data_IF_375731613750
#
_entry.id   IF_375731613750
#
_cell.length_a   1.000
_cell.length_b   1.000
_cell.length_c   1.000
_cell.angle_alpha   90.00
_cell.angle_beta   90.00
_cell.angle_gamma   90.00
#
_symmetry.space_group_name_H-M   'P 1'
#
loop_
_entity.id
_entity.type
_entity.pdbx_description
1 polymer ?
#
# COMPACT_ATOMS: atom_id res chain seq x y z
N UNK A 1 29.90 -18.53 -7.65
CA UNK A 1 29.61 -17.73 -6.63
C UNK A 1 28.41 -17.60 -7.04
N UNK A 2 27.07 -17.82 -6.37
CA UNK A 2 25.95 -17.07 -7.04
C UNK A 2 25.93 -16.15 -5.76
N UNK A 3 26.30 -14.89 -6.32
CA UNK A 3 25.91 -13.65 -5.55
C UNK A 3 24.36 -13.89 -5.14
N UNK A 4 23.32 -14.13 -3.82
CA UNK A 4 22.21 -14.16 -3.60
C UNK A 4 22.23 -12.67 -3.54
N UNK A 5 22.04 -12.05 -4.51
CA UNK A 5 21.55 -10.59 -4.32
C UNK A 5 20.40 -10.53 -3.67
N UNK A 6 20.06 -9.73 -2.07
CA UNK A 6 18.88 -9.77 -1.60
C UNK A 6 17.98 -8.36 -2.03
N UNK A 7 17.03 -8.64 -2.46
CA UNK A 7 16.03 -7.40 -2.98
C UNK A 7 15.15 -7.03 -1.66
N UNK A 8 14.48 -6.05 -1.54
CA UNK A 8 13.15 -5.92 -1.13
C UNK A 8 12.46 -4.93 -2.36
N UNK A 9 10.97 -5.31 -2.15
CA UNK A 9 10.16 -4.73 -3.82
C UNK A 9 9.19 -4.20 -2.76
N UNK A 10 8.69 -4.20 -1.55
CA UNK A 10 7.52 -3.61 -0.95
C UNK A 10 7.91 -2.64 0.84
N UNK A 11 8.48 -1.74 0.45
CA UNK A 11 8.47 -0.98 1.67
C UNK A 11 7.72 0.42 1.80
N UNK A 12 7.38 1.27 2.60
CA UNK A 12 6.80 2.38 3.09
C UNK A 12 7.71 3.14 3.55
N UNK A 13 7.36 4.79 3.03
CA UNK A 13 8.53 5.77 4.00
C UNK A 13 7.06 6.67 4.63
N UNK A 14 7.62 7.68 5.14
CA UNK A 14 6.65 8.29 5.54
C UNK A 14 5.96 9.58 4.65
N UNK A 15 6.39 9.65 3.27
CA UNK A 15 5.20 9.50 2.14
C UNK A 15 3.84 9.20 2.01
N UNK A 16 3.82 7.75 3.07
CA UNK A 16 2.88 7.29 3.45
C UNK A 16 2.29 6.97 4.37
N UNK A 17 2.87 5.63 5.40
CA UNK A 17 2.81 5.38 6.92
C UNK A 17 3.68 4.51 6.98
N UNK A 18 4.98 4.57 6.51
CA UNK A 18 5.92 4.25 7.00
C UNK A 18 7.10 5.05 7.71
N UNK A 19 7.78 4.91 8.76
CA UNK A 19 8.52 5.63 9.84
C UNK A 19 9.79 5.87 9.32
N UNK A 20 10.54 5.78 8.19
CA UNK A 20 11.54 6.70 7.48
C UNK A 20 11.57 7.51 6.71
N UNK A 21 12.09 8.24 6.39
CA UNK A 21 11.75 9.20 5.29
C UNK A 21 12.42 8.49 4.06
N UNK A 22 12.01 8.96 2.61
CA UNK A 22 11.94 8.12 1.67
C UNK A 22 13.87 7.86 1.40
N UNK A 23 14.83 8.79 1.80
CA UNK A 23 15.93 8.73 2.07
C UNK A 23 16.57 8.07 2.75
N UNK A 24 16.24 8.28 4.31
CA UNK A 24 16.48 6.99 5.07
C UNK A 24 16.29 5.74 4.84
N UNK A 25 15.14 5.44 3.83
CA UNK A 25 14.88 4.41 3.63
C UNK A 25 15.93 3.42 2.87
N UNK A 26 16.63 4.11 1.49
CA UNK A 26 17.42 4.28 0.81
C UNK A 26 18.82 4.15 1.63
N UNK A 27 18.79 4.66 2.61
CA UNK A 27 20.49 4.78 3.35
C UNK A 27 19.96 3.49 4.11
N UNK A 28 19.06 2.75 4.97
CA UNK A 28 18.88 1.74 6.00
C UNK A 28 19.16 0.10 4.41
N UNK A 29 18.58 0.78 3.27
CA UNK A 29 18.35 -0.38 2.69
C UNK A 29 20.13 -0.83 1.82
N UNK A 30 20.70 0.33 2.09
CA UNK A 30 22.02 -0.16 1.32
C UNK A 30 23.17 -0.35 2.61
N UNK A 31 22.71 0.02 3.55
CA UNK A 31 23.67 -0.23 5.25
C UNK A 31 23.35 -1.98 5.13
N UNK A 32 21.94 -2.23 5.21
CA UNK A 32 21.72 -3.93 5.66
C UNK A 32 22.15 -4.85 4.24
N UNK A 33 22.96 -4.04 2.88
CA UNK A 33 23.48 -4.55 1.93
C UNK A 33 22.00 -5.23 0.21
N UNK A 34 20.88 -4.43 0.73
CA UNK A 34 20.18 -4.82 -0.48
C UNK A 34 20.81 -4.49 -1.84
N UNK A 35 20.35 -5.01 -2.66
CA UNK A 35 21.11 -5.03 -4.41
C UNK A 35 20.05 -3.54 -4.70
N UNK A 36 18.84 -4.02 -4.29
CA UNK A 36 17.78 -3.60 -4.60
C UNK A 36 16.49 -3.27 -4.00
N UNK A 37 16.07 -2.19 -3.75
CA UNK A 37 15.16 -1.89 -2.78
C UNK A 37 13.84 -1.35 -3.69
N UNK A 38 12.26 -1.09 -3.64
CA UNK A 38 11.16 -0.62 -4.28
C UNK A 38 10.67 0.25 -3.48
N UNK A 39 10.13 1.57 -3.31
CA UNK A 39 9.31 2.36 -2.04
C UNK A 39 7.54 1.99 -3.29
N UNK A 40 7.15 2.23 -2.06
CA UNK A 40 5.75 1.20 -2.75
C UNK A 40 4.86 1.88 -1.86
N UNK A 41 5.33 3.22 -1.49
CA UNK A 41 3.74 3.99 -0.61
C UNK A 41 2.59 4.14 -1.18
N UNK A 42 1.78 4.08 -0.32
CA UNK A 42 -0.02 3.62 -0.47
C UNK A 42 -0.74 5.19 -1.32
N UNK A 43 -1.23 4.87 -2.27
CA UNK A 43 -1.44 5.46 -2.90
C UNK A 43 -1.05 6.78 -3.31
N UNK A 44 0.13 7.33 -3.22
CA UNK A 44 1.04 8.23 -3.56
C UNK A 44 2.44 7.97 -4.24
N UNK A 45 3.03 8.82 -5.32
CA UNK A 45 4.79 8.48 -5.68
C UNK A 45 5.11 9.92 -5.34
N UNK A 46 4.68 10.73 -4.40
CA UNK A 46 5.76 11.79 -3.73
C UNK A 46 6.96 11.66 -3.30
N UNK A 47 7.37 10.83 -2.32
CA UNK A 47 8.41 10.01 -2.19
C UNK A 47 9.50 9.62 -3.21
N UNK A 48 9.18 9.02 -4.25
CA UNK A 48 9.82 8.94 -5.26
C UNK A 48 11.11 9.48 -5.39
N UNK A 49 10.84 10.63 -5.92
CA UNK A 49 12.24 11.52 -6.53
C UNK A 49 12.95 11.88 -5.27
N UNK A 50 12.58 11.90 -3.80
CA UNK A 50 14.13 11.46 -3.18
C UNK A 50 14.37 10.46 -2.66
N UNK A 51 13.90 9.51 -2.96
CA UNK A 51 14.05 7.89 -2.76
C UNK A 51 15.36 7.85 -3.50
N UNK A 52 14.99 7.54 -5.25
CA UNK A 52 15.92 7.61 -6.33
C UNK A 52 16.65 8.42 -6.39
N UNK A 53 17.01 9.69 -5.96
CA UNK A 53 18.19 10.32 -6.21
C UNK A 53 18.97 10.08 -5.07
N UNK A 54 18.58 9.38 -3.17
CA UNK A 54 19.42 8.97 -2.49
C UNK A 54 19.66 7.81 -2.92
N UNK A 55 19.15 6.31 -3.62
CA UNK A 55 19.72 5.51 -4.26
C UNK A 55 20.47 5.63 -4.83
N UNK A 56 20.57 6.61 -6.04
CA UNK A 56 21.44 6.51 -7.13
C UNK A 56 23.04 7.36 -6.22
N UNK A 57 22.69 8.33 -5.20
CA UNK A 57 23.92 8.61 -4.39
C UNK A 57 24.95 7.66 -3.77
N UNK A 58 23.71 6.44 -3.33
CA UNK A 58 24.65 5.43 -2.80
C UNK A 58 24.79 3.96 -3.45
N UNK A 59 24.59 4.06 -4.36
CA UNK A 59 24.94 2.89 -5.31
C UNK A 59 23.84 1.83 -5.45
N UNK A 60 22.84 2.46 -4.91
CA UNK A 60 22.13 1.04 -4.94
C UNK A 60 20.67 0.82 -5.92
N UNK A 61 20.21 -0.02 -6.59
CA UNK A 61 19.13 0.02 -6.99
C UNK A 61 17.61 0.63 -6.58
N UNK A 62 17.47 2.09 -6.93
CA UNK A 62 15.83 2.74 -6.24
C UNK A 62 14.86 2.25 -7.06
N UNK A 63 13.73 1.02 -6.61
CA UNK A 63 12.95 0.92 -8.04
C UNK A 63 11.62 1.90 -7.54
N UNK A 64 11.38 2.58 -8.76
CA UNK A 64 10.00 3.45 -9.03
C UNK A 64 8.50 2.21 -8.32
N UNK A 65 8.09 2.55 -7.14
CA UNK A 65 7.06 1.63 -7.00
C UNK A 65 5.51 2.05 -6.31
N UNK A 66 4.58 1.89 -6.18
CA UNK A 66 3.44 2.28 -5.72
C UNK A 66 2.82 1.40 -5.22
N UNK A 67 1.52 1.53 -4.14
CA UNK A 67 0.99 0.38 -3.72
C UNK A 67 -0.48 1.07 -3.54
N UNK A 68 -1.29 0.60 -4.87
CA UNK A 68 -2.52 0.94 -4.89
C UNK A 68 -3.67 0.19 -3.87
N UNK A 69 -4.51 1.02 -3.09
CA UNK A 69 -5.70 0.49 -2.54
C UNK A 69 -6.87 0.50 -3.11
N UNK A 70 -7.41 -0.72 -3.84
CA UNK A 70 -8.74 -1.14 -4.00
C UNK A 70 -9.39 -1.84 -3.56
N UNK A 71 -10.83 -1.78 -4.06
CA UNK A 71 -12.20 -2.76 -3.73
C UNK A 71 -11.99 -3.55 -4.05
N UNK A 72 -12.09 -4.87 -4.37
CA UNK A 72 -12.96 -6.21 -5.14
C UNK A 72 -14.40 -6.05 -4.33
N UNK A 73 -14.87 -6.46 -5.58
CA UNK A 73 -16.56 -6.32 -5.33
C UNK A 73 -17.00 -7.70 -5.03
N UNK A 74 -16.39 -8.74 -4.78
CA UNK A 74 -16.83 -10.39 -4.65
C UNK A 74 -16.95 -10.20 -2.95
N UNK A 75 -17.66 -11.39 -2.72
CA UNK A 75 -17.86 -11.76 -1.23
C UNK A 75 -17.84 -11.31 -0.19
N UNK A 76 -16.58 -10.76 0.90
CA UNK A 76 -16.96 -10.36 2.03
C UNK A 76 -16.27 -8.42 1.71
N UNK A 77 -16.19 -8.27 0.37
CA UNK A 77 -15.85 -6.71 -0.56
C UNK A 77 -14.46 -6.58 -0.07
N UNK A 78 -13.64 -7.22 0.00
CA UNK A 78 -12.05 -6.99 0.45
C UNK A 78 -11.45 -5.86 0.13
N UNK A 79 -10.70 -5.09 0.60
CA UNK A 79 -9.80 -4.16 0.16
C UNK A 79 -8.64 -5.10 -0.02
N UNK A 80 -8.63 -4.98 -0.95
CA UNK A 80 -6.94 -5.48 -1.67
C UNK A 80 -6.11 -4.42 -1.92
N UNK A 81 -4.68 -4.53 -2.06
CA UNK A 81 -3.55 -4.28 -3.05
C UNK A 81 -2.77 -4.34 -3.60
N UNK A 82 -2.62 -3.65 -4.60
CA UNK A 82 -1.81 -3.62 -5.86
C UNK A 82 -0.81 -3.08 -6.04
N UNK A 83 0.47 -3.63 -6.07
CA UNK A 83 2.53 -3.23 -6.26
C UNK A 83 2.03 -2.77 -7.56
N UNK A 84 2.83 -1.41 -7.87
CA UNK A 84 3.32 -1.64 -9.06
C UNK A 84 4.99 -1.19 -9.01
N UNK A 85 5.25 -1.45 -9.90
CA UNK A 85 7.29 -1.56 -9.65
C UNK A 85 7.59 -0.96 -10.95
N UNK A 86 8.45 -0.12 -11.13
CA UNK A 86 9.10 0.04 -12.32
C UNK A 86 8.40 0.51 -13.62
N UNK A 87 7.57 1.44 -13.02
CA UNK A 87 6.61 2.25 -14.20
C UNK A 87 7.31 4.12 -14.11
N UNK A 88 6.99 4.65 -15.07
CA UNK A 88 7.39 5.94 -15.45
C UNK A 88 6.68 6.63 -14.20
N UNK A 89 7.25 7.36 -13.35
CA UNK A 89 6.12 8.42 -12.12
C UNK A 89 5.95 9.58 -13.18
N UNK A 90 5.87 10.07 -14.49
CA UNK A 90 5.61 11.08 -15.37
C UNK A 90 4.95 10.85 -16.00
N UNK A 91 4.25 9.94 -16.22
CA UNK A 91 3.75 9.15 -16.93
C UNK A 91 1.89 10.35 -16.94
N UNK A 92 0.93 10.92 -17.78
CA UNK A 92 -0.17 11.41 -17.63
C UNK A 92 -1.59 10.77 -16.87
N UNK A 93 -0.83 9.52 -17.33
CA UNK A 93 -2.68 8.80 -16.94
C UNK A 93 -2.52 8.41 -15.25
N UNK A 94 -1.35 7.81 -14.74
CA UNK A 94 -0.66 7.89 -13.26
C UNK A 94 -0.91 9.21 -12.46
N UNK A 95 -0.45 10.21 -13.20
CA UNK A 95 -0.64 11.69 -12.65
C UNK A 95 -2.08 11.86 -12.37
N UNK A 96 -2.93 11.65 -13.09
CA UNK A 96 -4.57 12.15 -13.44
C UNK A 96 -4.92 11.18 -12.38
N UNK A 97 -4.53 9.60 -12.18
CA UNK A 97 -4.95 8.99 -11.12
C UNK A 97 -4.57 9.06 -9.87
N UNK A 98 -3.54 9.81 -9.29
CA UNK A 98 -2.78 10.73 -8.08
C UNK A 98 -4.13 11.41 -7.39
N UNK A 99 -4.49 12.20 -8.47
CA UNK A 99 -5.05 13.63 -8.25
C UNK A 99 -6.51 13.11 -8.29
N UNK A 100 -7.53 11.61 -8.77
CA UNK A 100 -8.36 10.98 -8.37
C UNK A 100 -8.36 10.66 -6.73
N UNK A 101 -7.64 10.07 -6.88
CA UNK A 101 -7.24 9.16 -5.17
C UNK A 101 -7.40 10.25 -4.17
N UNK A 102 -6.43 10.99 -4.10
CA UNK A 102 -6.24 12.64 -3.32
C UNK A 102 -7.38 13.15 -2.81
N UNK A 103 -8.71 13.11 -3.80
CA UNK A 103 -9.61 14.00 -3.99
C UNK A 103 -10.65 13.39 -3.07
N UNK A 104 -10.75 11.71 -3.52
CA UNK A 104 -11.36 10.84 -2.21
C UNK A 104 -10.89 10.38 -1.32
N UNK A 105 -9.50 10.77 -0.86
CA UNK A 105 -9.09 10.66 0.32
C UNK A 105 -9.42 11.95 1.21
N UNK A 106 -9.21 12.95 0.92
CA UNK A 106 -9.52 14.47 1.48
C UNK A 106 -11.03 14.21 1.78
N UNK A 107 -11.45 13.91 0.70
CA UNK A 107 -13.45 13.83 1.44
C UNK A 107 -13.32 12.71 2.77
N UNK A 108 -13.01 11.65 2.45
CA UNK A 108 -13.18 10.46 3.32
C UNK A 108 -12.39 11.07 4.87
N UNK A 109 -11.05 11.51 4.92
CA UNK A 109 -10.64 12.27 5.84
C UNK A 109 -11.57 13.37 6.43
N UNK A 110 -12.30 14.04 5.81
CA UNK A 110 -13.08 15.24 6.55
C UNK A 110 -14.30 14.66 7.52
N UNK A 111 -15.06 13.79 6.66
CA UNK A 111 -16.07 12.96 7.09
C UNK A 111 -15.80 12.40 8.16
N UNK A 112 -14.45 11.71 8.29
CA UNK A 112 -14.10 10.62 9.64
C UNK A 112 -13.86 11.50 10.39
N UNK A 113 -12.76 12.27 10.20
CA UNK A 113 -13.19 13.44 11.44
C UNK A 113 -14.65 14.20 11.90
N UNK A 114 -15.07 13.90 11.35
CA UNK A 114 -17.17 14.72 11.48
C UNK A 114 -17.12 13.28 12.85
N UNK A 115 -17.25 12.41 11.90
CA UNK A 115 -18.32 11.23 12.84
C UNK A 115 -17.47 10.61 14.07
N UNK A 116 -15.81 10.93 14.35
CA UNK A 116 -15.26 10.59 15.16
C UNK A 116 -15.88 11.55 16.09
N UNK A 117 -16.03 12.75 16.27
CA UNK A 117 -16.13 14.09 16.90
C UNK A 117 -17.84 13.84 17.26
N UNK A 118 -18.07 13.43 16.44
CA UNK A 118 -19.78 13.44 16.49
C UNK A 118 -20.12 12.23 17.97
N UNK A 119 -19.38 11.03 17.79
CA UNK A 119 -18.95 10.14 19.10
C UNK A 119 -18.23 10.60 20.26
N UNK A 120 -17.91 11.62 20.44
CA UNK A 120 -16.61 12.28 21.48
C UNK A 120 -15.16 12.11 21.30
N UNK A 121 -14.73 11.74 20.04
CA UNK A 121 -13.53 11.45 19.75
C UNK A 121 -13.01 12.88 18.97
N UNK A 122 -12.65 13.80 19.97
CA UNK A 122 -12.56 14.97 19.21
C UNK A 122 -11.21 15.07 18.48
N UNK A 123 -10.93 15.43 17.33
CA UNK A 123 -9.62 15.41 16.55
C UNK A 123 -9.67 16.23 15.03
N UNK A 124 -9.32 16.76 14.46
CA UNK A 124 -9.11 17.81 13.36
C UNK A 124 -8.04 17.61 12.40
N UNK A 125 -8.83 17.65 11.02
CA UNK A 125 -8.53 17.05 9.69
C UNK A 125 -6.23 17.52 9.87
N UNK A 126 -6.16 19.06 10.43
CA UNK A 126 -4.92 19.89 10.57
C UNK A 126 -4.34 19.16 11.37
N UNK A 127 -4.38 18.69 12.60
CA UNK A 127 -4.01 17.61 13.79
C UNK A 127 -3.44 16.33 13.25
N UNK A 128 -4.28 15.24 12.68
CA UNK A 128 -4.26 14.28 11.67
C UNK A 128 -3.00 14.50 10.70
N UNK A 129 -3.08 15.46 9.63
CA UNK A 129 -2.41 16.19 8.65
C UNK A 129 -1.02 16.18 8.75
N UNK A 130 -0.86 17.21 10.50
CA UNK A 130 0.76 16.98 11.27
C UNK A 130 1.29 16.09 11.38
N UNK A 131 0.91 14.88 11.38
CA UNK A 131 0.83 13.52 12.37
C UNK A 131 1.31 12.71 10.94
N UNK A 132 0.78 13.28 9.79
CA UNK A 132 0.91 12.17 8.99
C UNK A 132 2.80 12.60 8.13
N UNK A 133 3.09 13.60 8.42
CA UNK A 133 4.35 13.68 7.89
C UNK A 133 4.81 14.07 6.12
N UNK A 134 3.38 13.56 5.35
CA UNK A 134 3.32 13.87 4.16
C UNK A 134 1.88 14.26 3.32
N UNK A 135 1.83 13.94 2.61
CA UNK A 135 0.45 14.71 1.49
C UNK A 135 -0.78 13.61 1.60
N UNK A 136 -0.15 12.38 1.72
CA UNK A 136 -1.94 11.39 1.99
C UNK A 136 -1.81 10.95 3.49
N UNK A 137 -3.07 11.29 4.13
CA UNK A 137 -3.69 10.53 5.16
C UNK A 137 -3.52 9.14 5.04
N UNK A 138 -3.60 8.54 6.07
CA UNK A 138 -4.05 7.07 5.98
C UNK A 138 -5.18 7.19 7.21
N UNK A 139 -5.47 5.76 7.25
CA UNK A 139 -6.21 5.12 8.58
C UNK A 139 -5.46 5.13 10.07
N UNK A 140 -3.75 4.76 10.07
CA UNK A 140 -3.11 4.86 10.66
C UNK A 140 -2.50 6.20 11.46
N UNK A 141 -2.57 6.98 10.70
CA UNK A 141 -2.68 8.76 11.17
C UNK A 141 -3.26 8.95 12.38
N UNK A 142 -4.79 9.03 11.73
CA UNK A 142 -5.95 8.96 12.67
C UNK A 142 -5.70 8.00 14.29
N UNK A 143 -5.43 6.52 14.11
CA UNK A 143 -5.15 5.87 14.55
C UNK A 143 -4.24 6.48 15.73
N UNK A 144 -3.02 6.93 15.49
CA UNK A 144 -1.59 7.60 16.28
C UNK A 144 -2.36 9.30 17.14
N UNK A 145 -3.20 10.04 16.51
CA UNK A 145 -3.98 10.99 17.05
C UNK A 145 -4.90 10.65 18.20
N UNK A 146 -5.65 9.53 17.85
CA UNK A 146 -6.07 8.93 18.52
C UNK A 146 -5.87 8.19 19.83
N UNK A 147 -4.51 7.94 19.48
CA UNK A 147 -3.26 7.35 21.23
C UNK A 147 -3.07 8.62 21.73
N UNK A 148 -2.27 9.56 20.90
CA UNK A 148 -1.37 11.05 21.26
C UNK A 148 -2.83 11.30 22.22
N UNK A 149 -3.80 11.15 21.98
CA UNK A 149 -4.96 11.59 23.00
C UNK A 149 -5.42 11.40 23.83
N UNK A 150 -5.43 10.37 24.22
CA UNK A 150 -5.68 8.78 25.21
C UNK A 150 -6.71 8.51 25.05
N UNK A 151 -7.47 8.80 23.68
CA UNK A 151 -9.50 8.01 23.28
C UNK A 151 -8.67 6.59 23.49
N UNK A 152 -7.11 6.08 23.41
CA UNK A 152 -7.04 4.85 23.01
C UNK A 152 -5.52 4.00 23.83
N UNK A 153 -5.57 3.00 24.03
CA UNK A 153 -4.51 3.00 24.68
C UNK A 153 -3.45 1.72 24.27
N UNK A 154 -3.66 1.54 22.49
CA UNK A 154 -3.25 1.21 21.65
C UNK A 154 -3.56 0.86 20.19
N UNK A 155 -2.97 1.21 18.98
CA UNK A 155 -3.28 1.57 17.53
C UNK A 155 -4.41 0.38 17.33
N UNK A 156 -3.81 -0.12 17.39
CA UNK A 156 -4.77 -1.75 17.32
C UNK A 156 -6.30 -1.43 17.67
N UNK A 157 -6.53 -0.56 19.13
CA UNK A 157 -7.88 -0.60 19.34
C UNK A 157 -8.33 0.60 18.36
N UNK A 158 -7.62 1.28 17.55
CA UNK A 158 -8.61 2.15 16.79
C UNK A 158 -8.86 1.55 15.53
N UNK A 159 -8.63 0.40 15.23
CA UNK A 159 -9.03 -0.34 14.26
C UNK A 159 -10.02 -1.01 14.53
N UNK A 160 -10.36 -2.01 16.01
CA UNK A 160 -11.26 -2.87 16.59
C UNK A 160 -12.38 -2.58 16.47
N UNK A 161 -12.20 -0.80 17.41
CA UNK A 161 -13.48 0.07 18.01
C UNK A 161 -14.07 0.83 17.10
N UNK A 162 -13.41 1.77 15.88
CA UNK A 162 -13.75 2.73 15.42
C UNK A 162 -13.53 2.79 14.10
N UNK A 163 -12.40 2.53 13.39
CA UNK A 163 -12.09 3.02 12.21
C UNK A 163 -11.57 1.99 11.13
N UNK A 164 -12.07 0.60 11.15
CA UNK A 164 -12.78 -0.36 10.33
C UNK A 164 -14.19 -0.88 9.64
N UNK A 165 -14.18 -0.99 8.83
CA UNK A 165 -15.65 -0.88 8.18
C UNK A 165 -16.65 -1.27 9.22
N UNK A 166 -17.52 -1.02 9.12
CA UNK A 166 -19.09 -1.08 9.88
C UNK A 166 -18.90 -0.25 11.21
N UNK A 167 -17.68 0.11 11.59
CA UNK A 167 -17.94 1.11 12.59
C UNK A 167 -17.79 2.25 12.97
N UNK A 168 -18.66 3.06 13.75
CA UNK A 168 -18.52 4.41 14.48
C UNK A 168 -17.77 5.37 13.10
N UNK A 169 -16.77 5.12 13.44
CA UNK A 169 -15.96 6.14 12.77
C UNK A 169 -15.12 6.23 11.75
N UNK A 170 -15.67 4.83 10.72
CA UNK A 170 -15.50 4.46 9.61
C UNK A 170 -16.03 5.39 8.59
N UNK A 171 -15.38 5.44 7.55
CA UNK A 171 -15.75 6.24 6.06
C UNK A 171 -15.49 5.24 5.30
N UNK A 172 -16.44 5.07 4.39
CA UNK A 172 -15.48 4.16 3.04
C UNK A 172 -15.37 5.58 2.02
N UNK A 173 -14.61 5.32 1.23
CA UNK A 173 -14.14 5.93 0.22
C UNK A 173 -14.29 5.28 -1.24
N UNK A 174 -14.10 6.42 -2.05
CA UNK A 174 -13.89 6.12 -3.72
C UNK A 174 -12.50 5.11 -3.61
N UNK A 175 -12.60 4.13 -3.99
CA UNK A 175 -11.75 3.43 -4.64
C UNK A 175 -11.70 2.95 -5.85
N UNK A 176 -10.13 3.05 -6.90
CA UNK A 176 -10.19 2.24 -7.78
C UNK A 176 -10.90 0.87 -7.81
N UNK A 177 -11.33 0.40 -9.09
CA UNK A 177 -11.12 -0.61 -9.03
C UNK A 177 -9.63 -1.92 -9.07
N UNK A 178 -9.66 -2.90 -9.02
CA UNK A 178 -8.15 -3.60 -9.08
C UNK A 178 -7.77 -3.55 -10.78
N UNK A 179 -8.72 -3.68 -11.30
CA UNK A 179 -8.50 -3.99 -13.05
C UNK A 179 -7.29 -2.32 -13.18
N UNK A 180 -8.15 -1.12 -12.93
CA UNK A 180 -7.99 0.20 -12.95
C UNK A 180 -6.56 0.08 -12.93
N UNK A 181 -6.42 0.25 -11.49
CA UNK A 181 -4.82 0.05 -10.56
C UNK A 181 -4.31 -0.90 -11.61
N UNK A 182 -4.25 -1.77 -12.14
CA UNK A 182 -3.34 -2.58 -12.98
C UNK A 182 -3.33 -2.00 -14.40
N UNK A 183 -3.73 -1.26 -14.87
CA UNK A 183 -4.58 -1.30 -16.50
C UNK A 183 -3.18 0.75 -16.63
N UNK A 184 -3.73 1.27 -15.02
CA UNK A 184 -2.81 2.51 -14.78
C UNK A 184 -1.43 2.35 -14.49
N UNK A 185 -0.93 1.46 -13.98
CA UNK A 185 0.80 0.64 -13.65
C UNK A 185 1.16 0.09 -15.47
N UNK A 186 0.16 -0.86 -15.78
CA UNK A 186 0.77 -0.85 -17.25
C UNK A 186 1.02 0.40 -18.11
N UNK A 187 -0.32 1.06 -18.04
CA UNK A 187 -0.14 2.02 -19.33
C UNK A 187 1.16 2.91 -19.04
N UNK A 188 1.42 3.36 -17.86
CA UNK A 188 3.07 4.05 -17.27
C UNK A 188 4.09 2.32 -17.37
N UNK A 189 3.94 1.81 -17.65
CA UNK A 189 4.95 0.95 -18.15
C UNK A 189 5.33 -0.27 -17.15
N UNK A 190 4.95 -0.10 -16.02
CA UNK A 190 5.48 -1.03 -14.81
C UNK A 190 5.10 -2.68 -14.84
N UNK A 191 5.53 -3.10 -13.73
CA UNK A 191 5.08 -4.50 -13.78
C UNK A 191 3.56 -4.28 -12.43
N UNK A 192 2.75 -5.01 -12.40
CA UNK A 192 1.41 -5.05 -11.39
C UNK A 192 1.66 -6.39 -10.59
N UNK A 193 1.33 -5.95 -9.25
CA UNK A 193 1.81 -7.40 -8.17
C UNK A 193 0.72 -7.50 -7.11
N UNK A 194 0.10 -8.77 -7.27
CA UNK A 194 -1.36 -8.53 -5.92
C UNK A 194 -0.19 -8.86 -4.73
N UNK A 195 -0.42 -7.45 -3.94
CA UNK A 195 0.25 -7.67 -2.39
C UNK A 195 0.00 -8.65 -1.45
N UNK A 196 0.37 -9.01 -0.86
CA UNK A 196 0.26 -9.48 0.46
C UNK A 196 -1.40 -10.36 0.62
N UNK A 197 -1.87 -11.48 -0.29
CA UNK A 197 -2.75 -11.85 -0.36
C UNK A 197 -3.24 -12.68 1.14
N UNK A 198 -2.38 -13.39 1.62
CA UNK A 198 -3.11 -13.87 2.62
C UNK A 198 -3.72 -12.50 3.98
N UNK A 199 -3.69 -11.57 3.73
CA UNK A 199 -4.30 -10.45 5.09
C UNK A 199 -6.16 -9.93 4.32
N UNK A 200 -6.44 -10.73 2.81
CA UNK A 200 -7.37 -10.54 2.48
C UNK A 200 -8.62 -11.91 3.20
N UNK A 201 -8.77 -12.42 4.43
CA UNK A 201 -9.48 -13.48 4.31
C UNK A 201 -9.70 -14.32 3.12
N UNK A 202 -9.32 -14.24 2.52
CA UNK A 202 -9.76 -15.41 1.27
C UNK A 202 -9.05 -16.94 1.78
N UNK A 203 -10.17 -17.76 1.10
CA UNK A 203 -9.41 -19.12 0.90
C UNK A 203 -8.47 -18.72 -0.67
N UNK A 204 -7.64 -19.88 -0.65
CA UNK A 204 -7.23 -20.23 -1.57
C UNK A 204 -7.99 -20.30 -3.08
N UNK A 205 -8.77 -20.75 -3.13
CA UNK A 205 -9.95 -20.85 -4.17
C UNK A 205 -10.39 -19.87 -4.26
N UNK A 206 -11.00 -18.87 -3.31
CA UNK A 206 -11.35 -17.43 -3.93
C UNK A 206 -9.96 -16.27 -4.27
N UNK A 207 -9.00 -16.94 -3.57
CA UNK A 207 -7.68 -15.84 -4.47
C UNK A 207 -7.70 -16.24 -5.56
N UNK A 208 -7.36 -17.21 -6.40
CA UNK A 208 -7.21 -18.09 -7.84
C UNK A 208 -8.35 -17.38 -8.57
N UNK A 209 -9.93 -17.44 -8.08
CA UNK A 209 -10.62 -16.32 -8.37
C UNK A 209 -10.30 -15.45 -9.01
N UNK A 210 -9.70 -14.43 -8.06
CA UNK A 210 -9.45 -13.08 -8.21
C UNK A 210 -7.89 -13.09 -9.06
N UNK A 211 -7.08 -13.81 -8.66
CA UNK A 211 -6.50 -13.50 -8.99
C UNK A 211 -6.65 -13.65 -11.26
N UNK A 212 -7.47 -14.93 -11.51
CA UNK A 212 -7.85 -15.43 -12.53
C UNK A 212 -8.90 -14.15 -13.48
N UNK A 213 -9.25 -13.09 -12.64
CA UNK A 213 -10.29 -11.87 -13.01
C UNK A 213 -9.07 -10.87 -12.98
N UNK A 214 -7.71 -10.73 -12.72
CA UNK A 214 -6.96 -9.74 -12.82
C UNK A 214 -5.92 -9.96 -13.91
N UNK A 215 -5.64 -11.46 -14.38
CA UNK A 215 -4.67 -11.74 -15.09
C UNK A 215 -5.16 -11.12 -16.37
N UNK A 216 -6.25 -10.69 -16.96
CA UNK A 216 -6.63 -10.17 -18.35
C UNK A 216 -6.31 -8.57 -18.54
N UNK A 217 -6.12 -8.13 -17.35
CA UNK A 217 -5.72 -6.79 -17.38
C UNK A 217 -4.03 -6.56 -16.80
N UNK A 218 -3.54 -7.50 -17.28
CA UNK A 218 -1.77 -7.35 -17.28
C UNK A 218 -1.39 -7.63 -15.62
N UNK A 219 -2.15 -8.42 -14.43
CA UNK A 219 -1.64 -9.23 -13.16
C UNK A 219 -0.08 -9.95 -13.74
N UNK A 220 0.76 -9.05 -13.45
CA UNK A 220 1.87 -9.87 -13.48
C UNK A 220 2.90 -10.42 -12.58
N UNK A 221 2.48 -10.21 -11.11
CA UNK A 221 2.67 -11.58 -10.26
C UNK A 221 1.64 -10.81 -9.15
N UNK A 222 2.13 -12.19 -7.84
CA UNK A 222 1.47 -12.30 -6.78
C UNK A 222 3.01 -12.33 -5.52
N UNK A 223 2.57 -11.14 -4.78
CA UNK A 223 3.13 -11.40 -3.55
C UNK A 223 3.32 -12.74 -2.78
N UNK A 224 4.44 -13.70 -2.58
CA UNK A 224 4.91 -15.06 -2.20
C UNK A 224 5.57 -14.77 -0.53
N UNK A 225 6.30 -13.44 -0.29
CA UNK A 225 7.16 -13.36 0.88
C UNK A 225 6.11 -12.41 1.28
N UNK A 226 6.16 -12.61 2.59
CA UNK A 226 5.60 -11.00 3.56
C UNK A 226 5.83 -11.81 4.79
N UNK A 227 6.44 -10.40 5.21
CA UNK A 227 7.04 -10.40 7.14
C UNK A 227 5.92 -10.93 7.71
N UNK A 228 4.75 -11.32 7.79
CA UNK A 228 3.73 -11.80 8.21
C UNK A 228 3.31 -13.63 7.91
N UNK A 229 4.04 -14.16 7.14
CA UNK A 229 3.50 -14.96 6.41
C UNK A 229 3.96 -16.34 7.36
N UNK A 230 3.76 -17.58 6.75
CA UNK A 230 4.06 -18.68 7.72
C UNK A 230 4.70 -19.08 6.47
N UNK A 231 5.77 -20.70 6.64
CA UNK A 231 6.26 -21.03 5.58
C UNK A 231 5.38 -21.91 5.08
N UNK A 232 4.28 -22.53 5.61
CA UNK A 232 3.18 -23.15 4.64
C UNK A 232 2.38 -21.72 3.46
N UNK A 233 1.75 -20.86 4.43
CA UNK A 233 1.43 -19.64 3.42
C UNK A 233 2.13 -19.31 2.22
N UNK A 234 3.55 -19.15 2.51
CA UNK A 234 4.62 -18.82 1.36
C UNK A 234 4.60 -20.03 0.35
N UNK A 235 4.49 -21.50 1.38
CA UNK A 235 4.71 -22.35 -0.40
C UNK A 235 3.47 -21.97 -0.86
N UNK A 236 2.28 -22.01 -0.28
CA UNK A 236 0.38 -22.17 -0.78
C UNK A 236 0.77 -21.12 -2.29
N UNK A 237 0.92 -20.14 -1.45
CA UNK A 237 1.00 -18.73 -2.65
C UNK A 237 1.70 -19.13 -3.98
N UNK A 238 3.28 -19.57 -3.52
CA UNK A 238 4.32 -19.96 -4.37
C UNK A 238 3.49 -20.84 -5.10
N UNK A 239 2.98 -22.04 -5.01
CA UNK A 239 2.46 -23.07 -5.59
C UNK A 239 0.89 -22.22 -6.61
N UNK A 240 0.10 -21.72 -6.09
CA UNK A 240 -0.73 -20.48 -6.87
C UNK A 240 -0.25 -19.71 -8.20
N UNK A 241 0.53 -19.30 -7.63
CA UNK A 241 1.79 -17.53 -8.42
C UNK A 241 2.11 -19.30 -9.65
N UNK A 242 2.66 -19.95 -9.48
CA UNK A 242 3.20 -21.49 -10.57
C UNK A 242 2.02 -21.55 -11.59
N UNK A 243 1.23 -22.50 -11.07
CA UNK A 243 0.05 -22.78 -11.69
C UNK A 243 -1.12 -21.69 -12.41
N UNK A 244 -0.99 -20.28 -12.14
CA UNK A 244 -1.48 -19.37 -13.18
C UNK A 244 -0.54 -18.58 -13.84
N UNK A 245 0.44 -19.13 -14.14
CA UNK A 245 1.85 -18.11 -14.60
C UNK A 245 1.85 -16.86 -14.25
N UNK A 246 1.93 -16.33 -13.02
CA UNK A 246 2.20 -15.22 -12.02
C UNK A 246 3.64 -15.61 -12.03
N UNK A 247 4.34 -14.33 -11.74
CA UNK A 247 5.66 -14.05 -11.15
C UNK A 247 5.58 -14.34 -9.95
N UNK A 248 6.25 -15.08 -9.12
CA UNK A 248 6.62 -14.74 -7.23
C UNK A 248 6.49 -14.22 -7.07
#
# INVERSE_FOLDING_TARGET
MHDSSIIDLHCHSTASDGTYAPKEVAALAQKIGLSAIALTDHDTIDGLAEFQAAGNALGIEAIAGIEFAALWEHFHRPEIHIVGLGFDPAHPVLKGRMETIRSSRDIRNRRMCERLSSIGLHLTLDEVAANAGGEIITRAHFANILLEKGYIKKKADAFTRYISPGLPGYVEREFLSPALCIETIKAAGGAAVLAHPTLYELDVAQLEILCRELIPYGLDGIECQYSTYTPEQTKEITVLAKRLGLLP
#
